data_IF_899160921012
#
_entry.id   IF_899160921012
#
_cell.length_a   1.000
_cell.length_b   1.000
_cell.length_c   1.000
_cell.angle_alpha   90.00
_cell.angle_beta   90.00
_cell.angle_gamma   90.00
#
_symmetry.space_group_name_H-M   'P 1'
#
loop_
_entity.id
_entity.type
_entity.pdbx_description
1 polymer ?
#
# COMPACT_ATOMS: atom_id res chain seq x y z
N UNK A 1 -16.93 13.67 -5.64
CA UNK A 1 -15.78 12.51 -5.35
C UNK A 1 -14.68 12.71 -5.46
N UNK A 2 -14.34 13.39 -6.61
CA UNK A 2 -12.82 14.15 -6.99
C UNK A 2 -12.22 14.81 -5.77
N UNK A 3 -13.65 16.31 -5.55
CA UNK A 3 -12.93 16.59 -4.64
C UNK A 3 -12.58 16.01 -3.32
N UNK A 4 -13.01 14.79 -2.56
CA UNK A 4 -12.38 14.38 -1.47
C UNK A 4 -10.80 14.02 -1.77
N UNK A 5 -10.53 13.36 -3.03
CA UNK A 5 -9.19 12.99 -3.21
C UNK A 5 -8.11 14.14 -3.05
N UNK A 6 -8.57 15.34 -3.82
CA UNK A 6 -7.84 16.34 -3.89
C UNK A 6 -7.91 17.06 -2.28
N UNK A 7 -8.92 17.62 -1.53
CA UNK A 7 -8.83 17.54 0.03
C UNK A 7 -7.66 17.29 1.03
N UNK A 8 -7.72 15.78 0.74
CA UNK A 8 -6.52 14.83 1.14
C UNK A 8 -5.24 15.14 0.55
N UNK A 9 -5.30 15.44 -0.24
CA UNK A 9 -3.66 15.63 -1.04
C UNK A 9 -3.23 17.20 -0.71
N UNK A 10 -4.60 18.59 -0.66
CA UNK A 10 -4.16 19.59 0.37
C UNK A 10 -3.91 19.88 1.79
N UNK A 11 -3.87 18.58 2.63
CA UNK A 11 -3.82 18.86 3.94
C UNK A 11 -2.76 17.93 4.46
N UNK A 12 -2.16 17.35 3.41
CA UNK A 12 -1.05 16.44 4.08
C UNK A 12 0.01 17.41 3.84
N UNK A 13 1.05 17.38 5.03
CA UNK A 13 2.33 18.20 5.25
C UNK A 13 3.43 17.93 3.75
N UNK A 14 3.54 18.76 3.10
CA UNK A 14 4.36 18.42 1.73
C UNK A 14 5.60 17.11 2.28
N UNK A 15 6.01 17.02 3.30
CA UNK A 15 7.42 16.15 3.61
C UNK A 15 6.84 14.72 3.52
N UNK A 16 5.70 14.65 3.96
CA UNK A 16 4.92 13.50 4.02
C UNK A 16 4.53 13.28 3.22
N UNK A 17 3.76 14.15 1.94
CA UNK A 17 3.73 13.23 0.96
C UNK A 17 4.87 13.22 -0.39
N UNK A 18 5.74 13.79 0.38
CA UNK A 18 7.36 13.26 -0.61
C UNK A 18 7.44 11.78 -0.10
N UNK A 19 7.61 11.14 1.55
CA UNK A 19 7.94 10.34 1.60
C UNK A 19 6.93 9.29 1.01
N UNK A 20 5.77 9.42 1.54
CA UNK A 20 4.90 8.35 0.63
C UNK A 20 5.40 8.21 -1.55
N UNK A 21 5.37 9.26 -2.01
CA UNK A 21 5.89 9.18 -3.27
C UNK A 21 7.32 8.54 -3.34
N UNK A 22 8.17 8.61 -2.39
CA UNK A 22 9.70 7.91 -2.64
C UNK A 22 9.45 6.68 -2.89
N UNK A 23 8.93 6.39 -1.62
CA UNK A 23 8.72 4.76 -1.15
C UNK A 23 7.62 3.93 -1.97
N UNK A 24 6.78 4.72 -2.27
CA UNK A 24 5.66 4.43 -3.76
C UNK A 24 6.35 3.90 -4.74
N UNK A 25 7.12 4.88 -5.39
CA UNK A 25 7.94 4.78 -6.83
C UNK A 25 9.09 3.75 -6.36
N UNK A 26 9.71 3.64 -5.33
CA UNK A 26 10.62 2.24 -4.86
C UNK A 26 9.89 1.09 -5.17
N UNK A 27 8.99 1.19 -4.26
CA UNK A 27 7.90 -0.20 -4.56
C UNK A 27 7.86 -0.75 -5.79
N UNK A 28 7.64 0.81 -6.74
CA UNK A 28 6.60 0.00 -7.86
C UNK A 28 8.31 -0.09 -8.95
N UNK A 29 9.15 0.37 -8.97
CA UNK A 29 10.30 0.07 -9.61
C UNK A 29 10.99 -1.37 -9.00
N UNK A 30 11.15 -1.72 -7.83
CA UNK A 30 11.13 -3.12 -7.35
C UNK A 30 10.89 -4.38 -7.54
N UNK A 31 9.35 -4.13 -8.25
CA UNK A 31 8.80 -4.98 -8.68
C UNK A 31 8.96 -5.21 -10.23
N UNK A 32 9.06 -6.76 -10.45
CA UNK A 32 9.47 -7.14 -11.81
C UNK A 32 8.20 -7.33 -12.38
N UNK A 33 7.36 -6.26 -13.05
CA UNK A 33 6.46 -6.69 -13.90
C UNK A 33 6.42 -5.46 -14.83
N UNK A 34 5.26 -5.67 -15.68
CA UNK A 34 5.09 -4.63 -16.86
C UNK A 34 4.85 -3.46 -16.28
N UNK A 35 5.03 -2.42 -17.90
CA UNK A 35 5.10 -0.66 -17.32
C UNK A 35 3.38 -0.74 -16.55
N UNK A 36 2.26 -1.14 -16.74
CA UNK A 36 1.30 -0.55 -15.87
C UNK A 36 1.19 -1.41 -14.98
N UNK A 37 1.67 -2.64 -14.27
CA UNK A 37 1.55 -2.85 -13.33
C UNK A 37 2.42 -2.38 -12.20
N UNK A 38 3.46 -1.49 -12.59
CA UNK A 38 4.43 -0.71 -11.95
C UNK A 38 3.50 0.36 -11.54
N UNK A 39 2.93 0.71 -12.69
CA UNK A 39 1.99 2.48 -12.29
C UNK A 39 0.84 1.92 -11.56
N UNK A 40 -0.17 0.85 -11.79
CA UNK A 40 -0.91 0.42 -10.78
C UNK A 40 0.28 0.39 -9.43
N UNK A 41 0.80 -0.46 -8.83
CA UNK A 41 1.53 -0.66 -7.92
C UNK A 41 1.66 0.74 -7.12
N UNK A 42 2.33 1.98 -7.76
CA UNK A 42 3.14 3.35 -7.73
C UNK A 42 1.44 3.40 -6.76
N UNK A 43 0.75 4.05 -7.78
CA UNK A 43 -0.85 4.78 -7.19
C UNK A 43 -1.51 3.79 -5.83
N UNK A 44 -1.40 2.08 -5.55
CA UNK A 44 -2.00 1.40 -4.65
C UNK A 44 -0.83 1.59 -3.00
N UNK A 45 0.35 1.91 -3.37
CA UNK A 45 1.11 2.42 -2.70
C UNK A 45 0.94 3.61 -1.88
N UNK A 46 0.88 4.58 -2.42
CA UNK A 46 0.05 6.34 -2.36
C UNK A 46 -1.01 6.25 -1.16
N UNK A 47 -1.86 5.40 -2.26
CA UNK A 47 -3.06 4.79 -1.54
C UNK A 47 -3.44 3.98 -0.20
N UNK A 48 -2.43 2.87 -0.17
CA UNK A 48 -2.41 2.78 1.23
C UNK A 48 -1.77 3.23 2.19
N UNK A 49 -1.10 4.24 1.83
CA UNK A 49 0.03 5.20 2.71
C UNK A 49 -0.76 6.25 3.42
N UNK A 50 -1.56 7.18 2.46
CA UNK A 50 -2.80 7.72 2.32
C UNK A 50 -4.06 7.55 3.76
N UNK A 51 -4.28 6.54 2.94
CA UNK A 51 -5.53 5.93 3.86
C UNK A 51 -5.00 5.10 5.24
N UNK A 52 -4.32 4.96 5.15
CA UNK A 52 -4.02 3.80 6.15
C UNK A 52 -3.36 3.99 7.54
N UNK A 53 -2.33 4.73 7.15
CA UNK A 53 -1.43 5.59 7.80
C UNK A 53 -2.22 6.28 9.51
N UNK A 54 -2.27 6.82 9.57
CA UNK A 54 -3.41 6.94 10.57
C UNK A 54 -4.43 6.36 11.46
N UNK A 55 -5.48 5.47 10.65
CA UNK A 55 -6.06 4.48 12.08
C UNK A 55 -4.79 3.37 11.64
N UNK A 56 -3.83 3.40 11.40
CA UNK A 56 -2.77 2.18 12.09
C UNK A 56 -1.57 2.91 13.20
N UNK A 57 -1.33 4.17 12.88
CA UNK A 57 -1.12 5.14 14.23
C UNK A 57 -2.23 4.70 15.58
N UNK A 58 -3.28 4.66 15.19
CA UNK A 58 -3.92 4.97 16.54
C UNK A 58 -4.53 3.78 16.72
N UNK A 59 -4.55 2.73 16.17
CA UNK A 59 -5.18 1.13 16.12
C UNK A 59 -3.77 0.64 17.22
N UNK A 60 -2.53 1.26 17.16
CA UNK A 60 -0.91 0.33 17.66
C UNK A 60 -0.64 1.73 18.82
N UNK A 61 -1.70 2.87 18.67
CA UNK A 61 -1.36 3.53 19.72
C UNK A 61 0.22 4.20 19.73
N UNK A 62 0.39 4.34 18.69
CA UNK A 62 1.79 4.74 18.07
C UNK A 62 2.06 6.55 18.15
N UNK A 63 3.24 6.65 18.73
CA UNK A 63 3.70 7.67 18.38
C UNK A 63 3.88 8.76 17.56
N UNK A 64 3.64 9.90 17.56
CA UNK A 64 3.42 10.79 16.14
C UNK A 64 4.86 10.53 15.11
N UNK A 65 5.95 10.62 15.90
CA UNK A 65 6.92 10.57 15.32
C UNK A 65 7.06 9.21 14.28
N UNK A 66 7.12 7.89 14.54
CA UNK A 66 6.55 7.05 13.65
C UNK A 66 5.64 7.73 12.28
N UNK A 67 5.28 8.96 12.14
CA UNK A 67 4.07 8.48 11.17
C UNK A 67 4.48 8.59 9.82
N UNK A 68 5.86 9.23 9.58
CA UNK A 68 6.42 8.63 8.49
C UNK A 68 7.17 7.52 7.79
N UNK A 69 7.37 6.79 9.29
CA UNK A 69 7.71 5.54 9.10
C UNK A 69 7.03 4.45 8.71
N UNK A 70 5.78 4.53 9.15
CA UNK A 70 4.94 3.73 8.83
C UNK A 70 3.94 4.35 7.18
N UNK A 71 4.19 5.40 7.07
CA UNK A 71 3.56 5.47 5.49
C UNK A 71 4.56 5.50 4.80
N UNK A 72 5.90 5.05 4.80
CA UNK A 72 6.82 4.35 3.82
C UNK A 72 6.70 3.21 3.94
N UNK A 73 6.41 2.59 4.51
CA UNK A 73 6.17 0.95 4.83
C UNK A 73 4.67 0.63 4.21
N UNK A 74 3.85 1.74 4.38
CA UNK A 74 2.49 1.51 3.62
C UNK A 74 2.80 1.84 2.17
N UNK A 75 3.34 2.70 1.79
CA UNK A 75 3.55 3.11 0.48
C UNK A 75 4.30 1.65 -0.41
N UNK A 76 5.48 1.06 0.36
CA UNK A 76 6.18 -0.08 -0.19
C UNK A 76 4.96 -1.75 -0.50
N UNK A 77 4.63 -1.12 0.62
CA UNK A 77 3.55 -2.53 1.26
C UNK A 77 2.66 -2.86 -0.10
N UNK A 78 2.24 -1.61 -0.85
CA UNK A 78 1.74 -1.63 -2.29
C UNK A 78 2.13 -2.44 -3.09
N UNK A 79 3.42 -2.63 -3.26
CA UNK A 79 4.01 -3.67 -4.01
C UNK A 79 3.07 -5.17 -3.59
N UNK A 80 2.83 -5.39 -2.64
CA UNK A 80 2.81 -6.69 -2.08
C UNK A 80 1.71 -6.91 -2.22
N UNK A 81 0.58 -5.67 -2.16
CA UNK A 81 -0.95 -5.77 -2.16
C UNK A 81 -0.83 -6.16 -3.69
N UNK A 82 -0.54 -5.17 -4.70
CA UNK A 82 -0.84 -5.14 -6.28
C UNK A 82 -0.56 -6.70 -6.56
N UNK A 83 0.35 -6.95 -6.33
CA UNK A 83 0.90 -8.53 -6.81
C UNK A 83 -0.05 -9.68 -6.49
N UNK A 84 -0.84 -9.53 -4.55
CA UNK A 84 -1.78 -10.23 -4.92
C UNK A 84 -2.75 -9.99 -5.27
N UNK A 85 -3.45 -8.81 -5.71
CA UNK A 85 -4.58 -8.87 -6.51
C UNK A 85 -4.23 -9.32 -7.50
N UNK A 86 -3.29 -8.66 -8.48
CA UNK A 86 -3.29 -8.98 -9.89
C UNK A 86 -3.29 -10.72 -10.02
N UNK A 87 -2.72 -11.79 -8.59
CA UNK A 87 -2.47 -13.00 -9.00
C UNK A 87 -4.19 -13.27 -8.74
N UNK A 88 -4.71 -12.81 -7.89
CA UNK A 88 -6.06 -12.89 -7.36
C UNK A 88 -6.75 -12.98 -9.10
N UNK A 89 -6.51 -11.78 -8.92
CA UNK A 89 -7.58 -11.90 -10.67
C UNK A 89 -7.34 -12.33 -11.55
N UNK A 90 -6.58 -12.83 -11.57
CA UNK A 90 -5.90 -13.83 -12.85
C UNK A 90 -6.53 -15.21 -12.74
N UNK A 91 -6.31 -15.95 -11.30
CA UNK A 91 -6.89 -17.21 -11.00
C UNK A 91 -6.89 -16.88 -9.16
N UNK A 92 -8.58 -16.71 -9.76
CA UNK A 92 -8.72 -16.12 -7.86
C UNK A 92 -9.44 -17.87 -7.09
N UNK A 93 -9.49 -19.23 -7.91
CA UNK A 93 -9.55 -20.26 -6.99
C UNK A 93 -7.68 -21.22 -6.24
N UNK A 94 -6.68 -20.74 -7.03
CA UNK A 94 -5.84 -21.32 -6.97
C UNK A 94 -5.48 -20.05 -5.46
N UNK A 95 -5.38 -18.62 -5.48
CA UNK A 95 -5.02 -17.90 -4.82
C UNK A 95 -6.03 -17.91 -3.61
N UNK A 96 -7.33 -18.47 -3.58
CA UNK A 96 -7.53 -18.79 -2.16
C UNK A 96 -7.60 -20.21 -1.84
N UNK A 97 -6.87 -21.23 -2.08
CA UNK A 97 -6.27 -22.40 -2.02
C UNK A 97 -5.04 -22.10 -1.05
N UNK A 98 -4.11 -21.06 -1.49
CA UNK A 98 -2.90 -20.98 -0.95
C UNK A 98 -3.06 -20.25 0.31
N UNK A 99 -4.31 -19.03 0.22
CA UNK A 99 -4.33 -18.27 1.60
C UNK A 99 -5.32 -19.56 2.69
N UNK A 100 -6.09 -20.29 2.13
CA UNK A 100 -6.52 -21.68 3.23
C UNK A 100 -5.61 -22.62 3.49
N UNK A 101 -4.61 -23.18 2.56
CA UNK A 101 -3.79 -23.46 3.03
C UNK A 101 -2.59 -22.90 4.27
N UNK A 102 -2.12 -21.55 4.22
CA UNK A 102 -1.62 -20.91 5.32
C UNK A 102 -2.44 -20.85 6.27
N UNK A 103 -3.44 -21.28 6.11
CA UNK A 103 -4.49 -20.99 7.73
C UNK A 103 -4.67 -21.93 7.98
N UNK A 104 -4.75 -23.16 7.59
CA UNK A 104 -4.72 -24.55 8.11
C UNK A 104 -3.50 -24.98 8.59
N UNK A 105 -2.68 -24.39 8.23
CA UNK A 105 -1.25 -24.85 8.55
C UNK A 105 -0.71 -24.02 9.97
N UNK A 106 -1.51 -23.21 10.32
CA UNK A 106 -1.21 -22.03 11.28
C UNK A 106 -2.34 -22.72 12.90
N UNK A 107 -2.79 -23.83 12.41
CA UNK A 107 -3.43 -24.63 13.37
C UNK A 107 -3.37 -25.76 13.88
#
# INVERSE_FOLDING_TARGET
MTDFILEIFYHLPFWKTAVIVAFALIGALLQEAGFWQRVLTFFIGIAAAVTFTQPLLDFFELRPAFSDATAGVLAMSGRNITVFVLRLSRDPVKSAELLLGVWRRNK
#
